data_IF_501257032155
#
_entry.id   IF_501257032155
#
_cell.length_a   1.000
_cell.length_b   1.000
_cell.length_c   1.000
_cell.angle_alpha   90.00
_cell.angle_beta   90.00
_cell.angle_gamma   90.00
#
_symmetry.space_group_name_H-M   'P 1'
#
loop_
_entity.id
_entity.type
_entity.pdbx_description
1 polymer ?
#
# COMPACT_ATOMS: atom_id res chain seq x y z
N UNK A 1 -4.60 8.46 -0.61
CA UNK A 1 -5.54 7.57 0.48
C UNK A 1 -4.85 6.17 -0.31
N UNK A 2 -4.67 5.43 0.97
CA UNK A 2 -4.06 4.08 0.58
C UNK A 2 -4.24 3.57 -0.35
N UNK A 3 -5.71 2.76 -0.88
CA UNK A 3 -5.98 2.00 -1.88
C UNK A 3 -5.52 2.84 -2.94
N UNK A 4 -5.57 4.08 -3.57
CA UNK A 4 -4.79 4.28 -4.10
C UNK A 4 -3.37 4.25 -4.63
N UNK A 5 -2.55 3.79 -3.67
CA UNK A 5 -1.40 3.52 -3.64
C UNK A 5 -0.83 1.67 -3.80
N UNK A 6 -1.34 1.73 -2.95
CA UNK A 6 -1.04 -0.08 -2.69
C UNK A 6 -2.30 -0.87 -3.22
N UNK A 7 -3.24 -0.62 -3.69
CA UNK A 7 -4.68 -1.40 -4.04
C UNK A 7 -5.12 -1.25 -2.86
N UNK A 8 -6.60 -2.28 -3.26
CA UNK A 8 -7.82 -2.10 -2.41
C UNK A 8 -7.48 -2.90 -1.06
N UNK A 9 -8.10 -2.40 0.12
CA UNK A 9 -8.15 -3.54 1.34
C UNK A 9 -8.67 -4.78 1.48
N UNK A 10 -7.76 -5.63 1.80
CA UNK A 10 -8.75 -7.05 1.89
C UNK A 10 -9.96 -7.22 2.47
N UNK A 11 -10.33 -7.59 1.98
CA UNK A 11 -12.05 -7.94 2.57
C UNK A 11 -12.37 -8.66 3.89
N UNK A 12 -11.05 -9.37 4.27
CA UNK A 12 -11.60 -9.92 5.21
C UNK A 12 -11.30 -8.79 6.71
N UNK A 13 -10.53 -8.06 5.80
CA UNK A 13 -9.68 -6.85 7.23
C UNK A 13 -11.38 -5.56 7.29
N UNK A 14 -12.06 -5.18 5.93
CA UNK A 14 -13.16 -4.92 6.04
C UNK A 14 -14.23 -5.72 7.10
N UNK A 15 -14.42 -6.77 6.86
CA UNK A 15 -15.51 -8.00 7.64
C UNK A 15 -15.21 -7.74 9.19
N UNK A 16 -13.98 -7.70 9.12
CA UNK A 16 -14.00 -7.86 10.85
C UNK A 16 -13.81 -6.35 11.62
N UNK A 17 -13.61 -5.22 10.86
CA UNK A 17 -13.98 -3.90 11.54
C UNK A 17 -15.09 -2.99 12.00
N UNK A 18 -15.26 -2.95 12.85
CA UNK A 18 -16.15 -2.02 13.61
C UNK A 18 -16.22 -0.53 13.44
N UNK A 19 -15.39 0.06 12.43
CA UNK A 19 -15.88 1.23 12.01
C UNK A 19 -16.46 1.11 10.73
N UNK A 20 -17.85 0.55 10.84
CA UNK A 20 -18.59 0.28 9.23
C UNK A 20 -18.80 1.72 8.74
N UNK A 21 -18.84 2.69 9.76
CA UNK A 21 -19.15 3.47 8.50
C UNK A 21 -18.06 4.24 7.37
N UNK A 22 -16.69 4.18 7.20
CA UNK A 22 -15.86 3.76 5.81
C UNK A 22 -16.02 2.95 5.10
N UNK A 23 -17.13 2.08 4.75
CA UNK A 23 -17.16 1.04 4.17
C UNK A 23 -18.28 0.93 4.20
N UNK A 24 -19.10 0.59 2.29
CA UNK A 24 -20.42 0.02 2.13
C UNK A 24 -19.97 -0.97 1.11
N UNK A 25 -20.95 -1.60 1.00
CA UNK A 25 -20.58 -3.36 0.33
C UNK A 25 -19.59 -3.83 0.22
N UNK A 26 -18.47 -3.58 1.46
CA UNK A 26 -17.14 -4.64 1.40
C UNK A 26 -16.64 -4.40 0.72
N UNK A 27 -16.58 -2.49 0.14
CA UNK A 27 -15.79 -1.70 -0.43
C UNK A 27 -15.51 -0.35 0.41
N UNK A 28 -14.19 0.66 0.01
CA UNK A 28 -14.82 1.73 1.10
C UNK A 28 -15.56 3.04 0.25
N UNK A 29 -16.52 3.13 1.49
CA UNK A 29 -17.44 4.34 0.77
C UNK A 29 -16.53 5.72 1.09
N UNK A 30 -16.35 5.57 -0.99
CA UNK A 30 -14.97 6.47 -1.40
C UNK A 30 -15.99 7.73 -2.66
N UNK A 31 -16.28 8.46 -2.41
CA UNK A 31 -16.37 9.28 -4.25
C UNK A 31 -15.39 9.56 -4.89
N UNK A 32 -14.27 8.97 -5.76
CA UNK A 32 -13.92 9.52 -6.45
C UNK A 32 -13.55 10.80 -7.49
N UNK A 33 -15.12 11.31 -7.42
CA UNK A 33 -15.16 12.59 -8.35
C UNK A 33 -15.25 13.50 -7.37
N UNK A 34 -15.66 13.20 -6.20
CA UNK A 34 -15.44 14.46 -5.52
C UNK A 34 -14.37 15.62 -5.02
N UNK A 35 -14.39 16.58 -4.73
CA UNK A 35 -13.19 17.56 -4.95
C UNK A 35 -12.01 16.85 -3.79
N UNK A 36 -12.00 16.05 -2.86
CA UNK A 36 -11.58 15.23 -1.95
C UNK A 36 -10.86 14.30 -2.74
N UNK A 37 -11.93 13.42 -3.94
CA UNK A 37 -11.60 12.02 -4.53
C UNK A 37 -10.48 13.00 -5.46
N UNK A 38 -10.62 13.72 -6.50
CA UNK A 38 -9.52 14.56 -7.46
C UNK A 38 -8.47 14.96 -6.86
N UNK A 39 -8.51 15.06 -5.54
CA UNK A 39 -7.41 15.62 -4.82
C UNK A 39 -6.47 14.58 -4.67
N UNK A 40 -6.95 13.42 -3.78
CA UNK A 40 -6.21 11.88 -3.87
C UNK A 40 -6.19 11.73 -5.42
N UNK A 41 -6.36 11.65 -6.04
CA UNK A 41 -6.42 10.94 -7.55
C UNK A 41 -5.21 11.83 -8.14
N UNK A 42 -5.09 13.30 -7.72
CA UNK A 42 -3.83 13.96 -8.57
C UNK A 42 -2.60 13.44 -7.83
N UNK A 43 -2.78 13.25 -6.41
CA UNK A 43 -1.60 13.63 -5.04
C UNK A 43 -1.06 12.09 -5.19
N UNK A 44 -2.04 11.16 -5.50
CA UNK A 44 -1.62 9.57 -4.82
C UNK A 44 -1.28 8.68 -6.15
N UNK A 45 -0.09 8.03 -6.58
CA UNK A 45 -0.36 7.24 -7.37
C UNK A 45 -0.14 5.54 -6.94
N UNK A 46 -0.40 5.08 -7.50
CA UNK A 46 0.63 3.13 -7.19
C UNK A 46 1.76 3.72 -6.93
N UNK A 47 2.33 2.84 -5.81
CA UNK A 47 3.51 3.07 -5.57
C UNK A 47 4.76 2.58 -6.11
N UNK A 48 4.88 2.25 -7.37
CA UNK A 48 6.02 1.92 -8.73
C UNK A 48 5.90 3.43 -9.07
N UNK A 49 4.98 4.12 -9.27
CA UNK A 49 5.28 5.22 -9.74
C UNK A 49 5.99 6.16 -9.04
N UNK A 50 6.06 6.07 -7.86
CA UNK A 50 7.12 6.76 -7.27
C UNK A 50 8.73 6.71 -7.63
N UNK A 51 8.95 5.28 -7.95
CA UNK A 51 10.22 4.96 -8.42
C UNK A 51 10.86 5.92 -9.54
N UNK A 52 11.95 6.49 -9.03
CA UNK A 52 12.96 7.75 -9.89
C UNK A 52 13.79 7.01 -10.93
N UNK A 53 13.89 5.69 -10.65
CA UNK A 53 14.31 4.77 -11.12
C UNK A 53 14.17 3.31 -11.77
N UNK A 54 14.77 2.54 -12.45
CA UNK A 54 14.10 1.37 -12.55
C UNK A 54 15.31 0.41 -12.76
N UNK A 55 16.69 0.69 -12.13
CA UNK A 55 17.91 -0.40 -11.96
C UNK A 55 17.32 -1.24 -10.35
N UNK A 56 17.97 -2.01 -10.45
CA UNK A 56 17.87 -3.24 -9.62
C UNK A 56 17.96 -2.40 -8.23
N UNK A 57 18.45 -1.60 -7.60
CA UNK A 57 18.71 -1.35 -6.61
C UNK A 57 16.94 -0.63 -6.02
N UNK A 58 16.60 0.39 -7.01
CA UNK A 58 15.40 0.84 -6.51
C UNK A 58 14.52 -0.12 -6.68
N UNK A 59 14.55 -1.25 -7.73
CA UNK A 59 13.39 -2.60 -7.55
C UNK A 59 13.21 -2.86 -6.24
N UNK A 60 14.48 -3.28 -5.74
CA UNK A 60 14.73 -4.17 -4.75
C UNK A 60 13.89 -3.04 -3.11
N UNK A 61 14.49 -2.12 -3.28
CA UNK A 61 14.43 -0.69 -2.13
C UNK A 61 12.90 -0.89 -2.43
N UNK A 62 11.88 -0.71 -3.83
CA UNK A 62 10.59 -0.56 -3.39
C UNK A 62 9.68 -2.18 -3.39
N UNK A 63 10.54 -3.47 -3.48
CA UNK A 63 9.83 -4.40 -3.16
C UNK A 63 10.02 -4.28 -1.59
N UNK A 64 10.89 -4.13 -0.94
CA UNK A 64 11.00 -4.14 0.74
C UNK A 64 9.78 -2.91 1.21
N UNK A 65 9.92 -2.25 0.56
CA UNK A 65 8.92 -0.94 0.90
C UNK A 65 7.51 -1.37 1.02
N UNK A 66 7.00 -2.02 -0.23
CA UNK A 66 5.69 -2.92 -0.44
C UNK A 66 5.05 -3.58 0.48
N UNK A 67 6.06 -4.72 1.14
CA UNK A 67 6.25 -5.74 1.83
C UNK A 67 5.84 -5.18 2.97
N UNK A 68 6.79 -4.17 3.47
CA UNK A 68 6.36 -3.23 4.59
C UNK A 68 4.86 -2.52 5.46
N UNK A 69 4.72 -2.48 3.73
CA UNK A 69 3.23 -1.58 3.83
C UNK A 69 2.39 -2.42 3.22
N UNK A 70 2.51 -3.65 3.30
CA UNK A 70 1.42 -5.27 3.70
C UNK A 70 -0.03 -4.36 4.51
N UNK A 71 -1.20 -4.92 4.00
CA UNK A 71 -2.26 -4.50 4.92
C UNK A 71 -2.41 -5.31 6.21
N UNK A 72 -2.30 -6.52 5.87
CA UNK A 72 -2.50 -7.82 6.35
C UNK A 72 -1.38 -7.82 7.24
N UNK A 73 -1.53 -7.52 8.52
CA UNK A 73 -0.36 -7.37 9.66
C UNK A 73 0.29 -8.89 9.80
N UNK A 74 -0.44 -9.88 9.19
CA UNK A 74 0.20 -11.53 9.80
C UNK A 74 0.95 -11.56 8.49
N UNK A 75 0.70 -11.05 7.36
CA UNK A 75 1.77 -11.17 5.96
C UNK A 75 2.55 -10.26 5.91
N UNK A 76 2.36 -9.19 6.46
CA UNK A 76 3.50 -7.94 6.36
C UNK A 76 4.97 -8.32 7.14
N UNK A 77 5.81 -8.54 6.42
CA UNK A 77 7.07 -8.23 6.92
C UNK A 77 7.43 -8.09 8.08
N UNK A 78 8.23 -9.10 9.28
CA UNK A 78 8.53 -8.31 9.96
C UNK A 78 10.41 -8.15 9.54
N UNK A 79 10.77 -7.65 10.58
CA UNK A 79 11.70 -6.70 10.79
C UNK A 79 12.89 -7.72 10.93
N UNK A 80 13.09 -8.55 11.11
CA UNK A 80 14.17 -9.71 10.91
C UNK A 80 14.19 -10.09 9.61
N UNK A 81 13.20 -10.93 9.05
CA UNK A 81 12.58 -10.67 7.06
C UNK A 81 13.57 -9.90 6.41
N UNK A 82 12.85 -8.43 6.82
CA UNK A 82 13.33 -7.46 6.39
C UNK A 82 14.98 -6.89 6.52
N UNK A 83 15.54 -7.48 7.77
CA UNK A 83 16.97 -7.18 7.19
C UNK A 83 17.60 -8.52 6.62
N UNK A 84 16.88 -9.66 5.92
CA UNK A 84 17.83 -10.30 5.30
C UNK A 84 17.14 -10.00 3.50
N UNK A 85 16.48 -8.58 3.57
CA UNK A 85 16.19 -8.60 2.29
C UNK A 85 17.24 -8.54 1.38
N UNK A 86 17.07 -8.69 0.14
CA UNK A 86 17.97 -8.30 -1.24
C UNK A 86 18.72 -7.07 -1.52
N UNK A 87 17.98 -6.03 -0.43
CA UNK A 87 18.06 -4.33 -0.95
C UNK A 87 19.03 -4.62 0.05
N UNK A 88 19.51 -5.12 1.18
CA UNK A 88 20.50 -4.84 1.74
C UNK A 88 22.01 -5.88 1.48
N UNK A 89 21.91 -6.82 0.55
CA UNK A 89 22.97 -7.57 0.23
C UNK A 89 24.22 -7.10 -0.51
N UNK A 90 24.33 -5.13 -0.46
CA UNK A 90 25.37 -4.66 -0.51
C UNK A 90 26.00 -3.47 0.80
N UNK A 91 25.34 -4.14 1.89
CA UNK A 91 25.79 -2.96 3.14
C UNK A 91 26.90 -4.10 3.56
#
# INVERSE_FOLDING_TARGET
MMERILGPIPTHMIQKTRERKYFHHNQLDWDEHSSAGRYVRRRCKPLKEFMLSHDEEHEKLFDLVRRMLEYDPVKRITLDEALQHPFFDLL
#
